data_IF_293573397912
#
_entry.id   IF_293573397912
#
_cell.length_a   1.000
_cell.length_b   1.000
_cell.length_c   1.000
_cell.angle_alpha   90.00
_cell.angle_beta   90.00
_cell.angle_gamma   90.00
#
_symmetry.space_group_name_H-M   'P 1'
#
loop_
_entity.id
_entity.type
_entity.pdbx_description
1 polymer ?
#
# COMPACT_ATOMS: atom_id res chain seq x y z
N UNK A 1 9.03 6.33 17.49
CA UNK A 1 8.08 6.95 17.11
C UNK A 1 8.06 7.75 16.05
N UNK A 2 8.24 7.67 14.66
CA UNK A 2 8.52 8.47 13.49
C UNK A 2 7.25 10.04 13.60
N UNK A 3 7.42 11.20 13.08
CA UNK A 3 6.10 11.93 12.72
C UNK A 3 4.58 11.39 12.33
N UNK A 4 4.71 10.92 11.34
CA UNK A 4 3.62 10.08 11.34
C UNK A 4 3.07 9.01 11.72
N UNK A 5 3.78 8.13 12.25
CA UNK A 5 3.23 7.53 13.04
C UNK A 5 2.96 7.80 14.56
N UNK A 6 3.43 9.00 15.07
CA UNK A 6 2.95 9.76 15.88
C UNK A 6 1.51 10.50 15.70
N UNK A 7 1.17 11.12 14.13
CA UNK A 7 0.28 11.84 13.72
C UNK A 7 -1.08 10.81 13.50
N UNK A 8 -0.86 9.41 12.58
CA UNK A 8 -1.46 8.66 12.33
C UNK A 8 -2.43 8.05 13.84
N UNK A 9 -1.28 7.48 14.88
CA UNK A 9 -1.41 6.71 15.97
C UNK A 9 -2.80 7.57 16.74
N UNK A 10 -3.01 9.17 17.02
CA UNK A 10 -3.43 9.70 16.85
C UNK A 10 -4.78 9.47 16.68
N UNK A 11 -5.22 9.94 15.52
CA UNK A 11 -5.94 10.20 14.58
C UNK A 11 -6.86 8.54 14.16
N UNK A 12 -5.97 7.45 14.31
CA UNK A 12 -6.60 6.09 14.24
C UNK A 12 -7.23 5.54 15.35
N UNK A 13 -6.61 6.00 16.25
CA UNK A 13 -7.67 6.09 18.08
C UNK A 13 -8.32 6.54 18.04
N UNK A 14 -8.62 7.98 17.99
CA UNK A 14 -9.88 8.76 17.82
C UNK A 14 -11.03 8.16 17.50
N UNK A 15 -10.58 7.64 16.32
CA UNK A 15 -11.69 7.35 15.12
C UNK A 15 -12.10 5.40 15.34
N UNK A 16 -11.11 4.84 16.20
CA UNK A 16 -11.78 3.22 16.68
C UNK A 16 -10.72 3.67 18.01
N UNK A 17 -10.98 3.54 19.07
CA UNK A 17 -10.91 3.67 20.51
C UNK A 17 -10.07 1.95 20.81
N UNK A 18 -10.65 1.23 19.93
CA UNK A 18 -10.76 -0.80 20.60
C UNK A 18 -8.80 -1.14 19.82
N UNK A 19 -9.01 -0.17 18.67
CA UNK A 19 -7.34 -0.22 18.18
C UNK A 19 -6.20 -0.75 19.38
N UNK A 20 -5.60 -1.56 19.08
CA UNK A 20 -4.67 -1.69 20.13
C UNK A 20 -3.23 -1.34 19.41
N UNK A 21 -3.17 -0.15 19.01
CA UNK A 21 -1.96 0.23 18.40
C UNK A 21 -0.53 0.27 18.50
N UNK A 22 -0.79 -0.10 20.43
CA UNK A 22 0.68 0.16 20.36
C UNK A 22 0.60 -1.44 21.40
N UNK A 23 -0.20 -2.29 21.17
CA UNK A 23 -0.17 -3.92 21.29
C UNK A 23 -0.53 -4.60 20.20
N UNK A 24 -2.08 -5.50 20.22
CA UNK A 24 -2.15 -5.96 19.70
C UNK A 24 -2.12 -6.04 17.80
N UNK A 25 -2.82 -4.88 17.66
CA UNK A 25 -2.99 -4.00 16.59
C UNK A 25 -1.72 -3.35 15.66
N UNK A 26 -0.62 -3.06 16.69
CA UNK A 26 0.58 -2.77 15.59
C UNK A 26 0.61 -2.74 14.87
N UNK A 27 0.07 -3.70 13.84
CA UNK A 27 0.66 -4.11 12.43
C UNK A 27 -0.12 -2.93 11.24
N UNK A 28 -1.01 -2.78 11.97
CA UNK A 28 -2.23 -2.00 11.14
C UNK A 28 -1.68 -0.48 11.73
N UNK A 29 -1.02 0.11 12.40
CA UNK A 29 -0.66 1.42 12.20
C UNK A 29 0.61 1.59 11.23
N UNK A 30 1.59 0.02 11.41
CA UNK A 30 2.50 0.17 10.22
C UNK A 30 2.09 0.32 9.28
N UNK A 31 1.34 -0.50 8.27
CA UNK A 31 -0.05 -0.52 7.28
C UNK A 31 -0.10 1.10 6.99
N UNK A 32 -0.92 1.41 8.00
CA UNK A 32 -1.73 2.98 7.66
C UNK A 32 -0.15 3.77 7.15
N UNK A 33 0.90 4.08 8.10
CA UNK A 33 1.96 4.48 8.24
C UNK A 33 2.85 4.40 6.52
N UNK A 34 2.59 3.53 6.30
CA UNK A 34 3.46 3.24 4.78
C UNK A 34 2.56 3.03 3.86
N UNK A 35 0.94 2.80 3.54
CA UNK A 35 0.19 3.17 2.84
C UNK A 35 -0.22 4.89 2.62
N UNK A 36 0.10 5.54 3.95
CA UNK A 36 0.01 7.22 3.86
C UNK A 36 1.14 7.71 2.97
N UNK A 37 2.05 7.60 3.26
CA UNK A 37 3.73 7.71 2.44
C UNK A 37 3.81 7.42 1.08
N UNK A 38 2.47 6.33 0.85
CA UNK A 38 2.53 6.18 -0.64
C UNK A 38 1.92 7.13 -1.57
N UNK A 39 0.40 6.78 -0.49
CA UNK A 39 -0.14 8.17 -1.00
C UNK A 39 0.08 9.79 -1.49
N UNK A 40 1.26 9.80 -0.52
CA UNK A 40 1.62 11.08 -0.48
C UNK A 40 2.78 11.47 -1.54
N UNK A 41 4.04 10.25 -1.81
CA UNK A 41 4.37 9.95 -3.09
C UNK A 41 3.53 10.52 -4.53
N UNK A 42 2.50 9.91 -4.14
CA UNK A 42 1.72 9.90 -5.79
C UNK A 42 1.13 11.12 -5.89
N UNK A 43 0.61 12.05 -4.57
CA UNK A 43 -0.07 12.96 -4.61
C UNK A 43 1.07 14.34 -4.83
N UNK A 44 2.12 13.91 -4.55
CA UNK A 44 3.17 14.94 -4.50
C UNK A 44 4.27 14.93 -6.12
N UNK A 45 3.96 13.64 -6.92
CA UNK A 45 4.70 13.21 -7.49
C UNK A 45 6.01 13.05 -7.51
N UNK A 46 5.96 12.39 -6.47
CA UNK A 46 7.69 12.18 -6.52
C UNK A 46 7.94 10.37 -6.44
N UNK A 47 7.07 9.51 -7.25
CA UNK A 47 7.25 8.33 -7.73
C UNK A 47 8.23 8.32 -8.87
N UNK A 48 9.37 7.33 -8.50
CA UNK A 48 10.70 6.89 -9.22
C UNK A 48 11.42 8.16 -8.91
N UNK A 49 11.32 9.35 -8.25
CA UNK A 49 12.41 10.41 -8.01
C UNK A 49 13.54 9.50 -7.20
N UNK A 50 14.80 9.46 -7.40
CA UNK A 50 16.33 8.91 -6.80
C UNK A 50 15.63 9.59 -5.19
N UNK A 51 15.48 11.11 -4.97
CA UNK A 51 15.51 11.49 -3.50
C UNK A 51 14.14 11.51 -2.82
N UNK A 52 13.23 10.37 -3.45
CA UNK A 52 11.74 10.46 -3.27
C UNK A 52 11.52 10.64 -1.57
N UNK A 53 12.32 10.30 -0.76
CA UNK A 53 12.12 10.13 1.02
C UNK A 53 12.52 11.20 1.28
N UNK A 54 13.39 11.87 0.90
CA UNK A 54 13.76 13.19 1.61
C UNK A 54 12.70 14.60 1.14
N UNK A 55 12.87 14.46 -0.55
CA UNK A 55 11.50 15.08 -0.72
C UNK A 55 10.36 15.13 0.08
N UNK A 56 9.83 13.63 -0.05
CA UNK A 56 8.64 13.66 1.21
C UNK A 56 8.46 14.18 2.26
N UNK A 57 10.08 14.09 3.56
CA UNK A 57 10.28 14.59 4.39
C UNK A 57 10.26 15.96 4.35
N UNK A 58 10.55 16.60 3.64
CA UNK A 58 11.27 17.82 3.50
C UNK A 58 9.33 18.73 3.09
N UNK A 59 8.57 18.39 2.46
CA UNK A 59 7.47 18.84 1.97
C UNK A 59 6.18 18.53 3.34
N UNK A 60 6.94 17.24 3.53
CA UNK A 60 5.84 16.94 4.85
C UNK A 60 5.78 17.71 6.12
N UNK A 61 7.34 18.50 6.27
CA UNK A 61 7.42 19.14 7.23
C UNK A 61 6.84 20.91 7.11
N UNK A 62 7.40 21.12 5.72
CA UNK A 62 6.64 22.44 4.80
C UNK A 62 5.06 22.50 5.20
N UNK A 63 3.91 21.48 5.03
CA UNK A 63 2.89 21.99 4.92
C UNK A 63 2.44 21.48 6.13
N UNK A 64 2.68 20.85 7.45
CA UNK A 64 2.88 21.18 8.23
C UNK A 64 3.04 22.14 9.35
N UNK A 65 3.84 22.72 8.85
CA UNK A 65 4.72 24.12 9.32
C UNK A 65 3.69 25.55 8.71
N UNK A 66 3.20 25.13 7.58
CA UNK A 66 2.77 26.44 7.01
C UNK A 66 1.28 26.44 7.07
N UNK A 67 0.64 25.24 6.62
CA UNK A 67 -0.86 25.13 6.97
C UNK A 67 -1.39 24.00 7.89
N UNK A 68 -0.84 24.18 9.53
CA UNK A 68 -1.14 23.25 10.45
C UNK A 68 -2.56 22.95 10.99
N UNK A 69 -3.75 23.46 10.38
CA UNK A 69 -4.88 23.28 10.43
C UNK A 69 -5.38 22.30 9.23
N UNK A 70 -4.99 22.81 8.09
CA UNK A 70 -5.49 21.99 6.66
C UNK A 70 -4.87 20.60 6.74
N UNK A 71 -3.62 20.62 7.06
CA UNK A 71 -2.95 19.17 7.30
C UNK A 71 -3.61 18.73 8.03
N UNK A 72 -4.68 18.60 9.39
CA UNK A 72 -4.66 18.45 10.76
C UNK A 72 -6.25 17.94 9.92
N UNK A 73 -6.94 18.59 9.11
CA UNK A 73 -8.33 17.92 8.34
C UNK A 73 -8.01 17.05 7.30
N UNK A 74 -6.78 17.67 6.87
CA UNK A 74 -6.38 16.57 5.23
C UNK A 74 -6.54 15.20 6.16
N UNK A 75 -5.30 15.05 6.98
CA UNK A 75 -4.68 13.59 7.99
C UNK A 75 -6.71 12.91 8.35
N UNK A 76 -7.46 13.86 8.57
CA UNK A 76 -8.72 12.99 9.30
C UNK A 76 -9.22 12.49 8.70
N UNK A 77 -9.81 13.30 7.29
CA UNK A 77 -10.28 12.73 6.27
C UNK A 77 -9.99 11.41 5.45
N UNK A 78 -8.38 11.65 5.50
CA UNK A 78 -7.45 10.67 4.85
C UNK A 78 -7.99 9.23 5.77
N UNK A 79 -7.74 9.30 7.09
CA UNK A 79 -7.28 8.14 8.29
C UNK A 79 -8.86 7.60 7.73
N UNK A 80 -9.93 8.46 8.13
CA UNK A 80 -11.38 7.86 7.68
C UNK A 80 -11.65 7.13 6.61
N UNK A 81 -11.31 7.58 5.36
CA UNK A 81 -11.64 6.61 4.92
C UNK A 81 -10.66 5.88 4.29
N UNK A 82 -8.90 5.21 4.86
CA UNK A 82 -8.50 4.28 5.11
C UNK A 82 -8.91 3.27 6.15
N UNK A 83 -9.53 3.53 6.83
CA UNK A 83 -10.12 2.82 8.42
C UNK A 83 -11.68 2.59 7.86
N UNK A 84 -11.87 3.09 6.54
CA UNK A 84 -13.62 2.30 6.26
C UNK A 84 -12.74 1.07 5.43
N UNK A 85 -11.86 1.28 4.28
CA UNK A 85 -11.38 0.27 3.19
C UNK A 85 -10.83 -0.68 3.55
N UNK A 86 -10.02 -0.45 5.49
CA UNK A 86 -9.36 -1.55 6.51
C UNK A 86 -10.48 -2.07 6.46
N UNK A 87 -11.20 -1.47 7.44
CA UNK A 87 -12.60 -2.80 7.60
C UNK A 87 -13.44 -3.61 6.83
N UNK A 88 -13.88 -3.06 5.07
CA UNK A 88 -14.20 -4.02 4.42
C UNK A 88 -12.90 -4.99 4.01
N UNK A 89 -11.79 -5.12 4.22
CA UNK A 89 -10.28 -5.94 3.56
C UNK A 89 -10.82 -6.93 4.82
N UNK A 90 -10.69 -6.98 6.54
CA UNK A 90 -10.68 -7.38 7.58
C UNK A 90 -11.75 -7.98 7.05
N UNK A 91 -12.54 -7.99 7.23
CA UNK A 91 -14.45 -8.75 6.71
C UNK A 91 -14.19 -9.67 5.98
N UNK A 92 -13.43 -9.16 4.94
CA UNK A 92 -13.03 -10.63 3.75
C UNK A 92 -12.37 -11.59 4.72
N UNK A 93 -11.36 -11.42 5.14
CA UNK A 93 -10.91 -12.41 5.52
C UNK A 93 -11.61 -13.64 6.73
N UNK A 94 -12.57 -12.78 7.15
CA UNK A 94 -13.03 -13.44 8.61
C UNK A 94 -14.38 -14.34 7.88
N UNK A 95 -14.56 -13.77 6.61
CA UNK A 95 -15.74 -14.50 5.69
C UNK A 95 -15.27 -16.28 5.45
N UNK A 96 -15.96 -17.38 5.35
CA UNK A 96 -15.82 -18.78 5.43
C UNK A 96 -16.11 -19.42 4.00
N UNK A 97 -16.55 -18.17 3.59
CA UNK A 97 -17.26 -18.73 1.58
C UNK A 97 -15.95 -19.11 0.64
N UNK A 98 -15.16 -18.64 0.55
CA UNK A 98 -13.88 -18.29 0.00
C UNK A 98 -12.23 -19.32 0.05
N UNK A 99 -12.41 -20.34 0.83
CA UNK A 99 -11.44 -20.89 1.02
C UNK A 99 -10.33 -21.82 -0.13
N UNK A 100 -11.79 -22.36 -0.58
CA UNK A 100 -10.96 -23.27 -2.11
C UNK A 100 -9.99 -22.13 -3.04
N UNK A 101 -10.79 -20.67 -2.98
CA UNK A 101 -9.78 -20.04 -4.08
C UNK A 101 -9.20 -19.00 -3.44
N UNK A 102 -8.96 -19.04 -1.92
CA UNK A 102 -7.72 -18.50 -0.75
C UNK A 102 -6.48 -19.54 -1.03
N UNK A 103 -7.35 -21.04 -1.31
CA UNK A 103 -5.82 -21.89 -1.30
C UNK A 103 -5.14 -22.07 -2.52
N UNK A 104 -5.94 -21.50 -3.65
CA UNK A 104 -4.99 -21.23 -5.22
C UNK A 104 -4.90 -20.13 -5.25
N UNK A 105 -4.83 -19.11 -4.65
CA UNK A 105 -4.11 -18.15 -4.46
C UNK A 105 -3.04 -18.17 -3.82
N UNK A 106 -3.03 -18.71 -2.63
CA UNK A 106 -1.69 -18.74 -1.56
C UNK A 106 -1.00 -19.57 -2.82
N UNK A 107 -1.62 -20.63 -3.33
CA UNK A 107 -0.54 -21.33 -4.02
C UNK A 107 0.21 -20.78 -5.17
N UNK A 108 -0.53 -20.01 -5.89
CA UNK A 108 0.24 -18.79 -6.94
C UNK A 108 1.22 -17.89 -6.56
N UNK A 109 0.84 -17.65 -5.23
CA UNK A 109 2.01 -16.80 -4.43
C UNK A 109 2.87 -17.13 -3.48
N UNK A 110 2.83 -18.79 -3.47
CA UNK A 110 4.10 -19.31 -2.81
C UNK A 110 4.83 -19.66 -4.03
N UNK A 111 4.15 -19.78 -4.92
CA UNK A 111 5.01 -20.59 -6.36
C UNK A 111 5.81 -19.66 -7.41
N UNK A 112 5.12 -17.95 -6.62
CA UNK A 112 5.97 -17.18 -7.25
C UNK A 112 7.04 -16.40 -6.38
N UNK A 113 6.80 -16.75 -5.28
CA UNK A 113 7.72 -16.31 -3.89
C UNK A 113 9.27 -15.99 -4.54
N UNK A 114 9.92 -17.54 -4.59
CA UNK A 114 11.47 -17.58 -5.05
C UNK A 114 11.33 -16.46 -5.96
N UNK A 115 11.19 -16.74 -7.37
CA UNK A 115 10.95 -15.49 -8.29
C UNK A 115 11.14 -14.45 -7.97
N UNK A 116 10.15 -13.49 -7.08
CA UNK A 116 10.36 -12.40 -6.47
C UNK A 116 11.29 -12.10 -5.84
N UNK A 117 11.87 -12.53 -5.37
CA UNK A 117 12.77 -12.38 -4.26
C UNK A 117 14.14 -12.39 -4.90
N UNK A 118 14.07 -12.91 -6.53
CA UNK A 118 15.51 -12.61 -6.79
C UNK A 118 15.40 -11.59 -8.00
N UNK A 119 14.39 -10.68 -8.51
CA UNK A 119 14.02 -9.40 -9.09
C UNK A 119 14.74 -8.49 -8.11
N UNK A 120 15.63 -8.20 -8.98
CA UNK A 120 16.08 -7.01 -8.16
C UNK A 120 16.01 -5.76 -8.26
N UNK A 121 14.65 -5.19 -9.68
CA UNK A 121 14.07 -3.83 -9.57
C UNK A 121 12.34 -4.27 -8.61
N UNK A 122 12.37 -4.90 -7.95
CA UNK A 122 11.10 -5.07 -7.23
C UNK A 122 9.98 -3.93 -6.85
N UNK A 123 11.36 -3.11 -5.84
CA UNK A 123 10.59 -1.43 -5.54
C UNK A 123 10.37 -0.62 -6.37
N UNK A 124 10.77 -0.53 -7.61
CA UNK A 124 10.32 0.31 -8.81
C UNK A 124 8.85 -0.63 -9.45
N UNK A 125 8.93 -1.87 -9.65
CA UNK A 125 7.85 -2.41 -9.88
C UNK A 125 6.68 -2.34 -9.00
N UNK A 126 7.29 -2.42 -7.75
CA UNK A 126 5.79 -2.28 -6.59
C UNK A 126 5.75 -0.37 -6.81
N UNK A 127 6.04 0.42 -6.99
CA UNK A 127 6.02 1.87 -6.33
C UNK A 127 5.50 2.18 -8.14
N UNK A 128 5.15 1.60 -9.15
CA UNK A 128 4.45 2.05 -10.28
C UNK A 128 2.90 0.97 -9.93
N UNK A 129 3.07 0.01 -9.59
CA UNK A 129 1.66 -0.46 -9.43
C UNK A 129 1.08 -0.04 -7.91
N UNK A 130 1.73 0.39 -7.27
CA UNK A 130 1.65 1.41 -5.78
C UNK A 130 0.90 2.66 -6.60
N UNK A 131 1.32 3.22 -7.78
CA UNK A 131 0.77 4.47 -8.16
C UNK A 131 -0.45 4.31 -8.86
N UNK A 132 -0.65 3.37 -9.46
CA UNK A 132 -1.47 2.87 -10.18
C UNK A 132 -2.96 2.64 -9.17
N UNK A 133 -2.42 1.79 -8.20
CA UNK A 133 -3.92 1.76 -7.49
C UNK A 133 -4.29 2.87 -6.68
N UNK A 134 -3.24 3.46 -5.93
CA UNK A 134 -3.94 5.12 -5.41
C UNK A 134 -4.26 6.08 -6.48
N UNK A 135 -3.90 5.63 -7.88
CA UNK A 135 -4.91 7.01 -8.84
C UNK A 135 -5.50 6.21 -9.40
N UNK A 136 -6.32 4.92 -9.03
CA UNK A 136 -7.57 4.51 -8.84
C UNK A 136 -8.59 4.50 -7.39
N UNK A 137 -8.27 5.40 -6.43
CA UNK A 137 -8.67 5.45 -5.08
C UNK A 137 -8.28 4.43 -4.43
N UNK A 138 -7.83 3.41 -4.72
CA UNK A 138 -6.93 2.12 -3.32
C UNK A 138 -5.73 3.16 -2.54
N UNK A 139 -6.14 3.11 -1.39
CA UNK A 139 -5.51 3.51 -0.57
C UNK A 139 -4.99 3.19 0.76
N UNK A 140 -5.63 1.57 0.71
CA UNK A 140 -5.22 0.95 1.91
C UNK A 140 -4.81 -0.35 1.38
N UNK A 141 -3.70 -1.07 2.22
CA UNK A 141 -2.68 -2.12 1.58
C UNK A 141 -2.32 -2.14 0.55
N UNK A 142 -1.81 -1.03 0.14
CA UNK A 142 -1.49 -0.78 -1.22
C UNK A 142 -0.38 -1.07 -1.85
N UNK A 143 0.72 -1.16 -0.38
CA UNK A 143 2.16 -2.24 -0.77
C UNK A 143 2.00 -3.74 -0.47
N UNK A 144 1.02 -4.80 0.38
CA UNK A 144 0.69 -5.80 -0.14
C UNK A 144 -0.32 -6.00 -0.94
N UNK A 145 -0.93 -4.83 -1.73
CA UNK A 145 -1.84 -5.35 -2.84
C UNK A 145 -0.83 -5.36 -4.11
N UNK A 146 0.14 -4.42 -4.06
CA UNK A 146 0.83 -4.41 -5.51
C UNK A 146 1.99 -5.65 -5.39
N UNK A 147 2.43 -6.12 -4.19
CA UNK A 147 3.36 -7.29 -4.09
C UNK A 147 2.18 -8.82 -4.78
N UNK A 148 1.36 -9.23 -4.12
CA UNK A 148 0.46 -9.74 -4.44
C UNK A 148 -0.15 -9.84 -5.94
N UNK A 149 -0.58 -8.85 -6.82
CA UNK A 149 -0.91 -8.33 -7.91
C UNK A 149 0.59 -9.28 -8.80
N UNK A 150 1.86 -8.49 -8.21
CA UNK A 150 3.09 -8.50 -9.23
C UNK A 150 2.99 -10.09 -8.90
N UNK A 151 2.91 -10.33 -7.84
CA UNK A 151 3.37 -12.30 -7.48
C UNK A 151 2.12 -13.08 -8.40
N UNK A 152 0.93 -12.88 -8.22
CA UNK A 152 0.07 -13.56 -9.20
C UNK A 152 0.26 -13.56 -10.55
N UNK A 153 0.69 -12.38 -11.04
CA UNK A 153 1.02 -12.38 -12.68
C UNK A 153 2.30 -13.13 -12.70
N UNK A 154 3.76 -13.48 -11.92
CA UNK A 154 4.90 -14.04 -11.75
C UNK A 154 4.31 -15.57 -12.18
N UNK A 155 3.43 -16.01 -11.11
CA UNK A 155 3.01 -17.19 -10.25
C UNK A 155 1.66 -18.18 -11.31
N UNK A 156 1.05 -16.99 -12.37
CA UNK A 156 0.01 -17.91 -13.48
C UNK A 156 0.80 -18.12 -14.58
N UNK A 157 2.05 -17.33 -14.94
CA UNK A 157 3.17 -16.87 -15.47
C UNK A 157 3.67 -18.71 -16.33
N UNK A 158 2.89 -19.52 -16.91
CA UNK A 158 2.98 -20.50 -18.16
C UNK A 158 3.83 -19.78 -19.24
N UNK A 159 3.84 -18.80 -19.79
CA UNK A 159 4.23 -17.48 -20.71
C UNK A 159 5.71 -16.99 -20.58
N UNK A 160 6.33 -17.43 -21.36
CA UNK A 160 8.00 -16.68 -21.33
C UNK A 160 7.65 -15.44 -21.87
N UNK A 161 8.05 -14.30 -20.80
CA UNK A 161 7.59 -12.95 -21.62
C UNK A 161 9.23 -12.89 -22.09
N UNK A 162 9.56 -11.89 -23.15
CA UNK A 162 10.54 -11.71 -23.55
C UNK A 162 11.69 -10.54 -23.37
N UNK A 163 10.66 -9.35 -22.14
CA UNK A 163 11.22 -8.65 -21.32
C UNK A 163 10.19 -7.82 -20.16
N UNK A 164 11.34 -7.82 -19.32
CA UNK A 164 10.36 -6.64 -18.14
C UNK A 164 9.32 -6.04 -18.55
N UNK A 165 9.87 -4.82 -19.64
CA UNK A 165 8.59 -4.26 -19.85
C UNK A 165 7.53 -4.77 -20.38
N UNK A 166 7.13 -5.57 -21.24
CA UNK A 166 6.20 -6.61 -21.46
C UNK A 166 5.48 -6.82 -20.45
N UNK A 167 6.08 -7.35 -19.44
CA UNK A 167 5.26 -7.92 -18.03
C UNK A 167 4.39 -6.80 -17.69
N UNK A 168 5.32 -5.79 -17.32
CA UNK A 168 4.84 -4.41 -16.42
C UNK A 168 3.64 -4.33 -17.09
N UNK A 169 3.28 -3.81 -18.68
CA UNK A 169 2.64 -2.97 -19.41
C UNK A 169 1.36 -4.14 -18.98
N UNK A 170 1.30 -5.32 -19.34
CA UNK A 170 0.11 -6.74 -18.56
C UNK A 170 -0.20 -6.40 -17.33
N UNK A 171 0.92 -6.10 -16.66
CA UNK A 171 0.20 -6.21 -14.90
C UNK A 171 -0.93 -4.71 -15.04
N UNK A 172 -0.07 -3.88 -15.52
CA UNK A 172 -0.95 -2.20 -15.44
C UNK A 172 -2.51 -2.65 -16.29
N UNK A 173 -2.24 -3.11 -17.28
CA UNK A 173 -3.86 -3.64 -18.05
C UNK A 173 -4.71 -3.89 -17.10
N UNK A 174 -4.04 -5.03 -16.37
CA UNK A 174 -5.29 -6.16 -15.17
C UNK A 174 -5.17 -5.66 -14.21
N UNK A 175 -4.55 -5.01 -13.62
CA UNK A 175 -5.05 -3.68 -12.42
C UNK A 175 -6.21 -2.56 -13.02
N UNK A 176 -6.40 -1.87 -14.27
CA UNK A 176 -7.61 -1.07 -14.76
C UNK A 176 -8.98 -2.07 -14.53
#
# INVERSE_FOLDING_TARGET
MNFIETLLSGKLKSKNPMLDIFGADRKVLQIACQDFTNYLKVYWNLVGKEANEFELADKLEEFYQKEPKEFEEFVDLWTGIWLKKWSERVKLLIGNEEAQRWNKVTKILNNAEPIWRRLTNRREMQEVVISTLIKNGEICGTSILAENLLKMELGENKRKYTSDQEQILNIVNNTL
#
